data_IF_601771526254
#
_entry.id   IF_601771526254
#
_cell.length_a   1.000
_cell.length_b   1.000
_cell.length_c   1.000
_cell.angle_alpha   90.00
_cell.angle_beta   90.00
_cell.angle_gamma   90.00
#
_symmetry.space_group_name_H-M   'P 1'
#
loop_
_entity.id
_entity.type
_entity.pdbx_description
1 polymer ?
#
# COMPACT_ATOMS: atom_id res chain seq x y z
N UNK A 1 -41.29 -32.19 -5.26
CA UNK A 1 -40.16 -31.39 -4.17
C UNK A 1 -40.39 -29.87 -4.66
N UNK A 2 -40.41 -28.99 -3.71
CA UNK A 2 -40.93 -27.64 -4.14
C UNK A 2 -39.04 -27.43 -4.35
N UNK A 3 -38.31 -27.18 -5.59
CA UNK A 3 -36.76 -26.49 -5.35
C UNK A 3 -37.27 -25.51 -5.63
N UNK A 4 -36.86 -24.44 -4.76
CA UNK A 4 -36.62 -23.23 -4.91
C UNK A 4 -35.63 -22.63 -5.55
N UNK A 5 -35.91 -21.20 -6.73
CA UNK A 5 -34.95 -20.39 -7.55
C UNK A 5 -33.76 -20.84 -6.79
N UNK A 6 -34.01 -20.22 -5.26
CA UNK A 6 -32.22 -20.49 -4.56
C UNK A 6 -31.90 -21.92 -4.50
N UNK A 7 -32.34 -22.99 -4.66
CA UNK A 7 -32.06 -24.24 -4.42
C UNK A 7 -31.31 -24.65 -6.13
N UNK A 8 -31.81 -24.12 -7.11
CA UNK A 8 -31.36 -24.29 -8.37
C UNK A 8 -30.07 -23.21 -8.51
N UNK A 9 -29.89 -22.50 -8.22
CA UNK A 9 -28.90 -21.65 -8.04
C UNK A 9 -27.65 -21.90 -7.23
N UNK A 10 -27.48 -22.51 -6.24
CA UNK A 10 -26.87 -22.83 -5.10
C UNK A 10 -25.56 -23.62 -5.74
N UNK A 11 -24.49 -23.08 -5.32
CA UNK A 11 -23.46 -24.02 -5.22
C UNK A 11 -23.91 -25.60 -4.77
N UNK A 12 -23.39 -26.33 -5.37
CA UNK A 12 -22.99 -28.03 -5.03
C UNK A 12 -22.52 -28.36 -3.44
N UNK A 13 -21.14 -27.74 -3.36
CA UNK A 13 -20.39 -27.38 -2.36
C UNK A 13 -19.33 -26.35 -1.93
N UNK A 14 -19.82 -25.95 -0.71
CA UNK A 14 -18.78 -24.70 -0.11
C UNK A 14 -18.00 -25.89 0.83
N UNK A 15 -16.25 -25.33 0.84
CA UNK A 15 -15.53 -26.00 2.05
C UNK A 15 -14.76 -24.85 2.20
N UNK A 16 -15.16 -23.76 3.48
CA UNK A 16 -14.25 -23.02 4.26
C UNK A 16 -13.39 -23.14 4.84
N UNK A 17 -11.84 -22.49 4.73
CA UNK A 17 -11.10 -22.82 5.49
C UNK A 17 -10.27 -21.66 5.83
N UNK A 18 -9.42 -21.07 6.87
CA UNK A 18 -9.08 -20.00 6.73
C UNK A 18 -8.35 -18.70 5.64
N UNK A 19 -7.95 -19.12 5.15
CA UNK A 19 -7.17 -18.58 3.79
C UNK A 19 -7.82 -19.01 2.57
N UNK A 20 -8.62 -19.96 2.47
CA UNK A 20 -9.37 -20.54 0.83
C UNK A 20 -10.37 -21.10 1.28
N UNK A 21 -11.01 -20.66 0.16
CA UNK A 21 -12.77 -20.83 -0.40
C UNK A 21 -13.25 -21.57 -1.62
N UNK A 22 -13.21 -23.14 -1.09
CA UNK A 22 -13.45 -24.11 -2.44
C UNK A 22 -15.24 -23.72 -2.57
N UNK A 23 -15.54 -23.97 -3.78
CA UNK A 23 -16.82 -23.38 -4.46
C UNK A 23 -16.60 -24.37 -5.41
N UNK A 24 -17.64 -25.77 -5.43
CA UNK A 24 -17.60 -27.17 -6.28
C UNK A 24 -16.34 -27.68 -6.27
N UNK A 25 -15.61 -27.19 -7.74
CA UNK A 25 -14.17 -27.80 -8.03
C UNK A 25 -13.58 -26.23 -8.54
N UNK A 26 -13.94 -25.09 -7.94
CA UNK A 26 -12.66 -24.20 -7.87
C UNK A 26 -12.64 -23.29 -6.76
N UNK A 27 -11.16 -23.35 -6.43
CA UNK A 27 -10.36 -22.55 -5.19
C UNK A 27 -10.27 -21.27 -5.63
N UNK A 28 -10.54 -20.73 -4.51
CA UNK A 28 -10.67 -19.28 -4.54
C UNK A 28 -9.61 -18.76 -3.13
N UNK A 29 -8.99 -17.57 -3.16
CA UNK A 29 -8.06 -17.24 -2.13
C UNK A 29 -8.10 -15.69 -2.42
N UNK A 30 -8.25 -15.09 -1.45
CA UNK A 30 -8.20 -12.96 -1.50
C UNK A 30 -7.17 -13.18 -0.46
N UNK A 31 -6.09 -12.15 -1.33
CA UNK A 31 -5.30 -11.47 -1.16
C UNK A 31 -5.28 -10.01 -0.78
N UNK A 32 -5.04 -9.54 -0.08
CA UNK A 32 -4.86 -8.11 0.63
C UNK A 32 -3.58 -7.33 0.79
N UNK A 33 -3.78 -6.09 0.19
CA UNK A 33 -2.07 -5.89 -0.21
C UNK A 33 -2.19 -3.87 0.30
N UNK A 34 -1.38 -3.98 1.85
CA UNK A 34 -1.33 -2.97 2.28
C UNK A 34 -0.77 -1.94 2.12
N UNK A 35 0.40 -1.69 1.15
CA UNK A 35 1.15 -0.78 0.62
C UNK A 35 1.51 -1.03 -0.56
N UNK A 36 1.55 0.53 -1.26
CA UNK A 36 1.58 0.58 -2.90
C UNK A 36 3.71 0.86 -2.80
N UNK A 37 3.98 0.38 -4.05
CA UNK A 37 5.13 1.17 -4.66
C UNK A 37 5.52 1.96 -4.25
N UNK A 38 6.63 2.42 -4.00
CA UNK A 38 7.07 4.22 -3.61
C UNK A 38 6.91 4.72 -4.84
N UNK A 39 6.84 3.98 -5.83
CA UNK A 39 7.27 4.58 -7.42
C UNK A 39 6.14 3.82 -8.34
N UNK A 40 5.80 4.73 -9.18
CA UNK A 40 4.97 3.53 -9.86
C UNK A 40 5.19 4.62 -11.62
N UNK A 41 5.50 3.60 -12.26
CA UNK A 41 5.27 4.13 -13.76
C UNK A 41 4.08 4.26 -14.27
N UNK A 42 3.53 4.56 -15.68
CA UNK A 42 2.62 4.40 -16.39
C UNK A 42 3.11 3.02 -16.36
N UNK A 43 1.67 2.35 -16.89
CA UNK A 43 1.33 0.75 -16.45
C UNK A 43 1.88 -0.26 -15.89
N UNK A 44 2.45 0.52 -14.57
CA UNK A 44 2.64 -0.40 -13.10
C UNK A 44 2.20 -1.58 -13.11
N UNK A 45 0.56 -1.86 -13.01
CA UNK A 45 -0.49 -2.45 -13.10
C UNK A 45 -0.62 -4.04 -14.15
N UNK A 46 0.47 -3.35 -15.37
CA UNK A 46 -0.52 -4.18 -16.34
C UNK A 46 0.24 -5.94 -16.18
N UNK A 47 1.32 -6.49 -15.27
CA UNK A 47 1.26 -7.63 -14.91
C UNK A 47 -0.16 -8.18 -14.47
N UNK A 48 -0.68 -7.56 -13.53
CA UNK A 48 -2.03 -8.15 -12.90
C UNK A 48 -3.36 -8.36 -14.02
N UNK A 49 -3.23 -6.54 -14.83
CA UNK A 49 -4.26 -6.75 -15.34
C UNK A 49 -4.42 -8.00 -16.82
N UNK A 50 -3.32 -7.71 -17.47
CA UNK A 50 -2.83 -9.72 -18.28
C UNK A 50 -2.41 -10.40 -17.79
N UNK A 51 -2.77 -11.03 -16.45
CA UNK A 51 -2.46 -12.18 -15.67
C UNK A 51 -3.80 -13.05 -17.07
N UNK A 52 -3.18 -14.34 -17.08
CA UNK A 52 -3.62 -15.59 -17.95
C UNK A 52 -4.82 -16.12 -17.50
N UNK A 53 -5.21 -16.02 -16.35
CA UNK A 53 -5.96 -16.54 -15.26
C UNK A 53 -7.37 -15.79 -14.50
N UNK A 54 -8.14 -16.35 -14.57
CA UNK A 54 -9.54 -15.47 -13.39
C UNK A 54 -9.11 -14.57 -12.54
N UNK A 55 -9.34 -13.69 -12.31
CA UNK A 55 -8.71 -12.49 -11.23
C UNK A 55 -9.75 -11.39 -11.07
N UNK A 56 -10.06 -10.75 -9.83
CA UNK A 56 -11.14 -10.30 -9.27
C UNK A 56 -9.97 -9.22 -8.62
N UNK A 57 -10.04 -7.74 -9.15
CA UNK A 57 -9.13 -6.96 -8.41
C UNK A 57 -10.54 -5.61 -7.81
N UNK A 58 -10.01 -5.24 -7.13
CA UNK A 58 -10.67 -4.38 -6.30
C UNK A 58 -9.61 -3.24 -5.51
N UNK A 59 -9.72 -1.86 -5.94
CA UNK A 59 -8.96 -1.11 -5.25
C UNK A 59 -9.25 0.15 -4.78
N UNK A 60 -9.18 0.67 -3.82
CA UNK A 60 -9.86 2.13 -2.69
C UNK A 60 -8.23 2.57 -2.24
N UNK A 61 -8.44 4.10 -3.66
CA UNK A 61 -7.89 5.00 -3.30
C UNK A 61 -8.16 6.21 -2.83
N UNK A 62 -7.85 6.15 -1.72
CA UNK A 62 -8.06 8.21 -0.70
C UNK A 62 -6.69 8.72 -1.17
N UNK A 63 -7.20 9.90 -1.85
CA UNK A 63 -6.51 10.67 -2.21
C UNK A 63 -6.56 11.59 -1.33
N UNK A 64 -5.45 12.36 -1.03
CA UNK A 64 -4.58 13.03 0.15
C UNK A 64 -4.72 14.54 -0.12
N UNK A 65 -4.93 15.68 0.65
CA UNK A 65 -4.61 17.21 0.33
C UNK A 65 -2.97 17.42 -0.01
N UNK A 66 -1.98 17.68 -0.97
CA UNK A 66 -0.86 17.80 -1.13
C UNK A 66 -0.31 18.53 -0.13
N UNK A 67 -1.65 19.81 0.34
CA UNK A 67 -1.20 20.79 1.22
C UNK A 67 -0.57 20.50 2.52
N UNK A 68 -1.91 19.73 3.09
CA UNK A 68 -1.33 19.24 4.54
C UNK A 68 -0.32 18.30 5.19
N UNK A 69 -0.17 17.31 3.61
CA UNK A 69 1.28 16.48 3.79
C UNK A 69 2.87 17.01 3.74
N UNK A 70 2.84 18.06 2.53
CA UNK A 70 3.78 19.15 2.83
C UNK A 70 4.29 19.79 4.48
N UNK A 71 3.11 20.27 4.83
CA UNK A 71 3.38 20.73 6.18
C UNK A 71 3.53 19.65 7.05
N UNK A 72 3.19 18.57 6.80
CA UNK A 72 3.79 17.54 7.57
C UNK A 72 5.02 17.26 7.91
N UNK A 73 5.25 17.02 6.78
CA UNK A 73 6.74 16.38 5.95
C UNK A 73 7.69 17.57 6.49
N UNK A 74 7.59 19.03 6.22
CA UNK A 74 8.06 20.12 6.76
C UNK A 74 8.70 19.70 8.43
N UNK A 75 7.53 19.34 9.49
CA UNK A 75 7.70 19.61 10.68
C UNK A 75 8.44 18.31 10.42
N UNK A 76 8.61 17.28 10.11
CA UNK A 76 9.32 15.83 10.02
C UNK A 76 10.49 16.37 9.83
N UNK A 77 11.47 16.75 8.77
CA UNK A 77 12.85 17.17 8.45
C UNK A 77 13.20 17.89 9.48
N UNK A 78 12.41 18.80 9.93
CA UNK A 78 12.48 19.91 11.12
C UNK A 78 13.03 19.00 12.47
N UNK A 79 12.64 18.27 12.68
CA UNK A 79 12.09 17.23 13.94
C UNK A 79 13.74 16.30 13.50
N UNK A 80 14.06 16.01 12.52
CA UNK A 80 15.16 15.28 11.93
C UNK A 80 16.32 15.81 11.92
N UNK A 81 16.54 17.03 11.27
CA UNK A 81 17.83 17.98 11.59
C UNK A 81 17.99 18.27 12.68
N UNK A 82 16.97 18.79 13.79
CA UNK A 82 17.24 18.81 15.38
C UNK A 82 17.93 17.77 16.04
N UNK A 83 17.40 16.52 15.33
CA UNK A 83 17.97 15.33 16.92
C UNK A 83 19.23 15.32 15.89
N UNK A 84 20.02 15.32 14.60
CA UNK A 84 21.21 15.09 13.77
C UNK A 84 22.26 16.51 14.65
N UNK A 85 21.46 17.53 14.77
CA UNK A 85 22.20 18.75 15.06
C UNK A 85 22.44 18.30 16.62
N UNK A 86 21.93 18.02 17.85
CA UNK A 86 21.75 18.03 19.22
C UNK A 86 23.00 16.42 19.38
N UNK A 87 23.01 15.57 18.55
CA UNK A 87 23.81 14.83 18.87
C UNK A 87 25.19 14.92 17.93
N UNK A 88 25.41 15.62 17.29
CA UNK A 88 26.54 16.51 17.01
C UNK A 88 27.12 17.65 18.23
N UNK A 89 26.37 18.27 18.72
CA UNK A 89 26.73 19.19 19.58
C UNK A 89 26.94 18.35 20.71
N UNK A 90 26.57 17.26 20.97
CA UNK A 90 26.89 16.36 22.14
C UNK A 90 28.20 15.56 22.01
N UNK A 91 28.78 15.38 20.72
CA UNK A 91 29.81 14.77 20.54
C UNK A 91 29.48 12.99 20.20
N UNK A 92 27.80 12.99 19.89
CA UNK A 92 27.40 11.52 19.54
C UNK A 92 27.85 11.18 18.60
N UNK A 93 27.86 10.13 17.72
CA UNK A 93 27.54 9.23 16.63
C UNK A 93 25.96 9.48 16.51
N UNK A 94 26.09 10.64 14.81
CA UNK A 94 24.86 10.23 14.53
C UNK A 94 23.76 8.80 13.98
N UNK A 95 22.77 8.86 14.27
CA UNK A 95 21.80 7.86 14.18
C UNK A 95 21.89 7.37 12.51
N UNK A 96 22.40 6.27 11.74
CA UNK A 96 22.06 6.26 10.59
C UNK A 96 20.72 6.40 10.10
N UNK A 97 20.39 5.07 10.76
CA UNK A 97 18.24 5.38 10.38
C UNK A 97 18.02 6.94 10.19
N UNK A 98 18.03 7.80 11.43
CA UNK A 98 17.40 9.34 11.50
C UNK A 98 18.18 9.75 10.16
N UNK A 99 19.33 9.35 10.22
CA UNK A 99 20.46 10.21 8.29
C UNK A 99 19.30 9.87 7.05
N UNK A 100 19.11 8.36 7.17
CA UNK A 100 18.72 7.92 5.91
C UNK A 100 16.78 8.37 6.11
N UNK A 101 16.27 8.14 7.13
CA UNK A 101 14.67 8.96 6.56
C UNK A 101 15.04 10.39 6.16
N UNK A 102 15.85 11.16 6.68
CA UNK A 102 15.81 12.64 6.16
C UNK A 102 16.02 12.61 4.80
N UNK A 103 17.30 12.18 4.31
CA UNK A 103 17.23 11.90 2.80
C UNK A 103 16.05 11.61 2.04
N UNK A 104 15.45 10.44 2.71
CA UNK A 104 14.17 10.06 1.75
C UNK A 104 12.93 11.15 1.89
N UNK A 105 12.64 11.69 3.24
CA UNK A 105 11.94 13.01 3.22
C UNK A 105 11.77 14.31 2.46
N UNK A 106 13.58 14.73 2.19
CA UNK A 106 14.29 15.71 1.64
C UNK A 106 13.55 14.97 -0.08
N UNK A 107 14.12 13.96 -0.58
CA UNK A 107 13.12 13.25 -1.97
C UNK A 107 12.15 13.58 -2.17
N UNK A 108 11.35 12.84 -0.94
CA UNK A 108 9.76 13.47 -1.41
C UNK A 108 9.28 14.47 -1.27
N UNK A 109 10.27 15.74 -0.51
CA UNK A 109 9.59 16.95 -0.69
C UNK A 109 9.85 17.23 -1.65
N UNK A 110 11.20 17.39 -2.26
CA UNK A 110 11.32 17.61 -4.41
C UNK A 110 10.55 17.51 -5.07
N UNK A 111 9.84 16.07 -4.83
CA UNK A 111 8.89 15.26 -5.52
C UNK A 111 7.32 16.45 -5.51
N UNK A 112 7.15 16.59 -4.20
CA UNK A 112 5.70 17.16 -4.33
C UNK A 112 5.83 18.39 -4.75
N UNK A 113 6.64 19.01 -4.39
CA UNK A 113 7.13 20.59 -5.04
C UNK A 113 7.26 20.44 -6.17
N UNK A 114 7.48 19.65 -7.08
CA UNK A 114 7.43 19.55 -8.58
C UNK A 114 6.04 18.88 -9.12
N UNK A 115 5.75 18.34 -8.47
CA UNK A 115 4.16 18.09 -9.15
C UNK A 115 2.78 19.17 -9.06
N UNK A 116 3.52 20.43 -8.71
CA UNK A 116 2.26 21.32 -8.86
C UNK A 116 2.05 22.03 -10.09
#
# INVERSE_FOLDING_TARGET
MNQSVKDIIAPKKIHVEFNTLNIDSKLYRTLFVSGYPRFVTPNWLSPLINFDHSLNVSMFIYPVESKSTLDDLRRKIAEMEAEISTDLQRGRVIDPGTQAKLEDALQLQQQLVNSR
#
